data_IF_925798717420
#
_entry.id   IF_925798717420
#
_cell.length_a   1.000
_cell.length_b   1.000
_cell.length_c   1.000
_cell.angle_alpha   90.00
_cell.angle_beta   90.00
_cell.angle_gamma   90.00
#
_symmetry.space_group_name_H-M   'P 1'
#
loop_
_entity.id
_entity.type
_entity.pdbx_description
1 polymer ?
#
# COMPACT_ATOMS: atom_id res chain seq x y z
N UNK A 1 82.56 11.76 2.31
CA UNK A 1 82.04 11.17 1.07
C UNK A 1 80.62 10.50 1.20
N UNK A 2 79.86 10.59 0.45
CA UNK A 2 78.49 10.64 0.78
C UNK A 2 77.35 9.99 0.93
N UNK A 3 76.08 10.80 1.27
CA UNK A 3 74.70 9.96 1.35
C UNK A 3 74.10 8.99 -0.39
N UNK A 4 73.14 8.58 -0.41
CA UNK A 4 71.74 9.21 -0.39
C UNK A 4 70.45 8.71 0.05
N UNK A 5 69.71 9.73 0.04
CA UNK A 5 68.24 9.59 -0.24
C UNK A 5 67.51 8.62 0.67
N UNK A 6 65.95 9.13 1.12
CA UNK A 6 65.24 9.84 0.34
C UNK A 6 63.96 10.11 1.55
N UNK A 7 63.99 11.71 1.16
CA UNK A 7 61.80 11.95 0.83
C UNK A 7 61.16 11.76 2.02
N UNK A 8 60.24 12.46 2.47
CA UNK A 8 59.56 13.91 2.49
C UNK A 8 58.13 13.58 1.54
N UNK A 9 56.85 14.00 1.76
CA UNK A 9 56.24 15.19 2.63
C UNK A 9 55.53 14.98 3.14
N UNK A 10 54.99 16.05 4.05
CA UNK A 10 54.09 17.16 5.06
C UNK A 10 53.55 18.05 3.86
N UNK A 11 52.36 18.07 3.93
CA UNK A 11 51.69 19.45 3.33
C UNK A 11 50.48 19.47 4.46
N UNK A 12 50.02 20.79 5.10
CA UNK A 12 48.86 21.10 5.28
C UNK A 12 49.02 22.13 4.82
N UNK A 13 47.79 22.72 4.45
CA UNK A 13 47.07 24.86 4.13
C UNK A 13 45.81 24.04 4.08
N UNK A 14 45.18 25.27 4.83
CA UNK A 14 44.14 25.59 5.41
C UNK A 14 43.19 26.64 4.79
N UNK A 15 41.90 26.76 5.08
CA UNK A 15 40.57 27.54 5.05
C UNK A 15 40.61 27.66 3.34
N UNK A 16 38.65 28.13 2.68
CA UNK A 16 38.03 29.10 2.68
C UNK A 16 36.84 28.56 2.09
N UNK A 17 36.10 29.36 3.03
CA UNK A 17 34.35 29.06 3.28
C UNK A 17 34.16 29.88 1.66
N UNK A 18 33.50 29.54 0.73
CA UNK A 18 32.58 30.66 0.06
C UNK A 18 30.77 30.07 -0.05
N UNK A 19 30.30 31.09 0.04
CA UNK A 19 28.73 30.98 0.55
C UNK A 19 28.09 30.92 -1.03
N UNK A 20 27.17 29.88 -0.57
CA UNK A 20 25.73 29.53 -1.45
C UNK A 20 24.95 30.25 -1.82
N UNK A 21 24.66 31.22 -1.99
CA UNK A 21 23.96 32.60 -2.33
C UNK A 21 22.65 31.86 -3.07
N UNK A 22 21.35 32.15 -2.42
CA UNK A 22 20.30 32.09 -2.47
C UNK A 22 19.80 33.41 -3.39
N UNK A 23 18.87 32.72 -4.44
CA UNK A 23 18.37 33.40 -5.98
C UNK A 23 16.92 32.78 -6.16
N UNK A 24 16.09 33.26 -4.63
CA UNK A 24 14.85 33.55 -5.61
C UNK A 24 14.76 34.44 -6.61
N UNK A 25 13.83 33.59 -7.71
CA UNK A 25 13.08 34.16 -9.06
C UNK A 25 11.64 34.11 -8.80
N UNK A 26 11.12 34.92 -8.24
CA UNK A 26 9.44 35.63 -8.18
C UNK A 26 9.14 35.74 -9.82
N UNK A 27 8.33 34.82 -10.64
CA UNK A 27 7.49 34.83 -11.57
C UNK A 27 6.01 34.87 -11.77
N UNK A 28 5.42 35.92 -10.95
CA UNK A 28 3.85 35.58 -11.14
C UNK A 28 3.58 36.65 -11.91
N UNK A 29 2.49 36.15 -12.74
CA UNK A 29 1.81 36.84 -13.66
C UNK A 29 1.62 37.01 -15.14
N UNK A 30 0.86 36.00 -16.32
CA UNK A 30 -0.13 36.21 -17.00
C UNK A 30 -1.09 35.20 -17.55
N UNK A 31 -2.17 34.90 -16.92
CA UNK A 31 -3.64 35.50 -17.09
C UNK A 31 -3.72 35.34 -18.79
N UNK A 32 -3.71 33.54 -19.02
CA UNK A 32 -4.71 33.42 -20.13
C UNK A 32 -6.06 32.65 -19.59
N UNK A 33 -7.24 32.93 -18.98
CA UNK A 33 -8.57 32.84 -18.63
C UNK A 33 -9.65 33.13 -19.85
N UNK A 34 -9.53 32.39 -20.96
CA UNK A 34 -10.51 32.45 -21.80
C UNK A 34 -11.79 32.26 -21.48
N UNK A 35 -12.82 32.88 -20.87
CA UNK A 35 -14.12 32.87 -19.99
C UNK A 35 -15.15 32.88 -21.51
N UNK A 36 -15.87 31.78 -21.67
CA UNK A 36 -16.68 32.01 -22.81
C UNK A 36 -18.10 33.01 -22.69
N UNK A 37 -18.40 33.69 -23.92
CA UNK A 37 -19.43 34.71 -23.68
C UNK A 37 -20.12 34.16 -25.18
N UNK A 38 -21.27 33.34 -24.88
CA UNK A 38 -22.05 33.35 -25.85
C UNK A 38 -23.63 33.21 -25.48
N UNK A 39 -24.62 34.29 -25.50
CA UNK A 39 -25.78 34.46 -25.17
C UNK A 39 -26.60 35.30 -25.86
N UNK A 40 -27.72 34.29 -26.00
CA UNK A 40 -29.31 34.28 -26.17
C UNK A 40 -29.52 35.06 -27.55
N UNK A 41 -30.10 34.73 -28.38
CA UNK A 41 -31.85 34.52 -28.85
C UNK A 41 -31.92 33.92 -29.90
N UNK A 42 -33.07 33.09 -29.58
CA UNK A 42 -34.88 33.17 -29.56
C UNK A 42 -35.57 32.68 -30.48
N UNK A 43 -36.55 32.42 -30.11
CA UNK A 43 -37.70 31.97 -31.12
C UNK A 43 -37.78 30.15 -31.32
N UNK A 44 -39.24 29.84 -31.34
CA UNK A 44 -40.68 29.95 -31.07
C UNK A 44 -41.17 28.89 -31.44
N UNK A 45 -42.02 27.93 -30.96
CA UNK A 45 -43.32 27.44 -31.28
C UNK A 45 -43.28 26.47 -32.35
N UNK A 46 -44.24 25.54 -31.63
CA UNK A 46 -45.44 24.56 -32.17
C UNK A 46 -45.04 22.84 -32.32
N UNK A 47 -45.49 22.06 -31.22
CA UNK A 47 -47.13 21.07 -31.11
C UNK A 47 -46.43 20.45 -32.27
N UNK A 48 -46.75 18.88 -31.83
CA UNK A 48 -47.53 18.16 -31.98
C UNK A 48 -47.29 16.78 -31.22
N UNK A 49 -48.64 16.09 -31.27
CA UNK A 49 -48.79 14.67 -30.13
C UNK A 49 -48.10 13.52 -31.05
N UNK A 50 -48.00 12.52 -30.26
CA UNK A 50 -47.74 10.92 -30.63
C UNK A 50 -47.64 10.17 -29.71
N UNK A 51 -48.41 9.43 -28.71
CA UNK A 51 -48.37 8.44 -28.22
C UNK A 51 -48.76 7.22 -29.25
N UNK A 52 -48.03 6.20 -29.40
CA UNK A 52 -48.45 4.99 -30.15
C UNK A 52 -47.59 3.81 -29.39
N UNK A 53 -48.31 2.83 -28.66
CA UNK A 53 -48.02 1.59 -28.03
C UNK A 53 -47.28 0.74 -28.99
N UNK A 54 -46.20 -0.14 -28.41
CA UNK A 54 -46.46 -1.71 -28.52
C UNK A 54 -44.91 -2.26 -27.70
N UNK A 55 -44.57 -3.05 -27.22
CA UNK A 55 -44.10 -4.08 -27.08
C UNK A 55 -44.51 -5.18 -27.99
N UNK A 56 -44.38 -6.03 -28.43
CA UNK A 56 -43.82 -7.73 -27.96
C UNK A 56 -42.99 -8.56 -28.44
N UNK A 57 -43.05 -9.89 -27.43
CA UNK A 57 -42.90 -11.07 -27.60
C UNK A 57 -41.18 -11.18 -28.13
N UNK A 58 -40.36 -11.67 -26.63
CA UNK A 58 -39.98 -13.18 -26.57
C UNK A 58 -40.18 -14.28 -27.72
N UNK A 59 -38.96 -14.75 -28.53
CA UNK A 59 -38.75 -15.82 -28.83
C UNK A 59 -37.75 -16.45 -28.79
N UNK A 60 -38.08 -17.79 -27.73
CA UNK A 60 -36.81 -18.96 -27.68
C UNK A 60 -36.97 -19.71 -29.08
N UNK A 61 -35.53 -20.66 -29.25
CA UNK A 61 -35.42 -21.91 -29.90
C UNK A 61 -33.95 -22.03 -29.54
N UNK A 62 -33.67 -23.05 -28.88
CA UNK A 62 -32.08 -24.34 -29.66
C UNK A 62 -32.91 -25.30 -30.37
N UNK A 63 -31.94 -26.50 -30.48
CA UNK A 63 -30.68 -26.57 -30.54
C UNK A 63 -30.34 -27.80 -31.99
N UNK A 64 -29.47 -27.59 -31.77
CA UNK A 64 -28.53 -29.00 -32.67
C UNK A 64 -27.07 -28.89 -32.51
N UNK A 65 -26.58 -29.65 -31.73
CA UNK A 65 -26.04 -31.71 -32.28
C UNK A 65 -24.93 -31.32 -32.96
N UNK A 66 -23.92 -32.31 -33.59
CA UNK A 66 -23.50 -33.26 -32.90
C UNK A 66 -22.33 -33.83 -33.06
N UNK A 67 -21.18 -34.47 -32.56
CA UNK A 67 -20.39 -35.72 -33.12
C UNK A 67 -18.75 -35.35 -32.34
N UNK A 68 -18.13 -36.42 -31.96
CA UNK A 68 -18.52 -37.48 -31.81
C UNK A 68 -17.06 -38.17 -30.43
N UNK A 69 -17.90 -38.96 -29.72
CA UNK A 69 -17.21 -39.86 -28.57
C UNK A 69 -16.62 -41.09 -29.51
N UNK A 70 -15.71 -41.91 -28.70
CA UNK A 70 -14.32 -42.17 -28.25
C UNK A 70 -13.52 -43.56 -28.72
N UNK A 71 -12.30 -43.27 -28.46
CA UNK A 71 -11.42 -44.68 -28.60
C UNK A 71 -11.18 -44.99 -26.98
N UNK A 72 -11.49 -45.98 -27.23
CA UNK A 72 -11.06 -46.86 -25.53
C UNK A 72 -9.67 -47.59 -25.47
N UNK A 73 -9.08 -48.09 -24.46
CA UNK A 73 -8.73 -49.20 -23.22
C UNK A 73 -7.54 -49.47 -23.72
N UNK A 74 -6.37 -50.49 -23.09
CA UNK A 74 -6.90 -50.72 -21.41
C UNK A 74 -5.33 -51.08 -21.44
N UNK A 75 -5.01 -50.57 -19.91
CA UNK A 75 -4.51 -51.28 -18.41
C UNK A 75 -2.94 -51.38 -18.61
N UNK A 76 -2.56 -51.88 -17.61
CA UNK A 76 -1.88 -52.50 -16.54
C UNK A 76 -1.33 -52.28 -15.06
N UNK A 77 -1.83 -52.90 -14.49
CA UNK A 77 -1.01 -52.17 -12.84
C UNK A 77 0.26 -52.91 -13.27
N UNK A 78 1.08 -53.08 -12.23
CA UNK A 78 2.24 -53.85 -11.96
C UNK A 78 2.47 -53.15 -10.10
N UNK A 79 2.31 -54.03 -9.12
CA UNK A 79 2.70 -53.87 -7.46
C UNK A 79 4.26 -54.46 -7.53
N UNK A 80 4.68 -54.08 -6.49
CA UNK A 80 6.20 -54.35 -6.61
C UNK A 80 6.39 -55.87 -5.52
N UNK A 81 7.64 -55.97 -5.35
CA UNK A 81 8.00 -57.15 -4.83
C UNK A 81 8.82 -56.83 -3.58
N UNK A 82 9.23 -57.75 -2.74
CA UNK A 82 9.02 -57.35 -1.16
C UNK A 82 10.86 -57.20 -0.38
N UNK A 83 10.03 -56.63 0.98
CA UNK A 83 11.66 -56.22 1.87
C UNK A 83 12.63 -57.36 1.99
N UNK A 84 13.80 -56.55 2.05
CA UNK A 84 15.30 -57.48 2.49
C UNK A 84 15.64 -56.67 3.91
N UNK A 85 15.01 -57.38 5.14
CA UNK A 85 15.57 -56.48 6.42
C UNK A 85 16.51 -57.24 7.05
N UNK A 86 17.69 -56.11 6.91
CA UNK A 86 18.93 -56.40 8.22
C UNK A 86 18.82 -55.75 9.44
N UNK A 87 19.56 -55.96 10.29
CA UNK A 87 19.14 -54.92 11.62
C UNK A 87 19.78 -54.16 11.95
N UNK A 88 19.63 -52.85 12.36
CA UNK A 88 20.46 -52.17 13.47
C UNK A 88 19.55 -51.61 14.72
N UNK A 89 20.36 -52.53 15.50
CA UNK A 89 20.37 -51.58 16.97
C UNK A 89 20.96 -50.23 17.16
N UNK A 90 20.27 -49.42 17.18
CA UNK A 90 20.83 -48.17 18.42
C UNK A 90 19.75 -47.67 19.25
N UNK A 91 20.32 -48.16 20.64
CA UNK A 91 19.60 -47.59 21.62
C UNK A 91 19.78 -45.78 21.55
N UNK A 92 18.66 -45.13 21.54
CA UNK A 92 18.73 -43.79 21.99
C UNK A 92 18.05 -43.24 23.19
N UNK A 93 18.89 -42.97 24.20
CA UNK A 93 18.38 -42.39 25.48
C UNK A 93 17.16 -41.27 25.68
N UNK A 94 15.93 -41.93 26.15
CA UNK A 94 15.10 -41.20 26.67
C UNK A 94 14.99 -39.97 27.76
N UNK A 95 15.83 -39.08 27.51
CA UNK A 95 16.16 -37.79 28.11
C UNK A 95 15.27 -36.70 27.70
N UNK A 96 13.92 -36.42 29.01
CA UNK A 96 13.63 -35.08 28.77
C UNK A 96 13.64 -33.86 27.84
N UNK A 97 13.23 -33.73 26.97
CA UNK A 97 13.28 -32.08 26.22
C UNK A 97 12.39 -31.82 26.83
N UNK A 98 14.05 -30.51 27.19
CA UNK A 98 13.55 -29.08 28.13
C UNK A 98 12.65 -28.54 26.79
N UNK A 99 12.21 -27.66 27.70
CA UNK A 99 10.85 -26.83 26.76
C UNK A 99 11.90 -25.91 25.69
N UNK A 100 11.45 -26.44 24.51
CA UNK A 100 12.44 -25.33 23.51
C UNK A 100 11.21 -23.85 23.56
N UNK A 101 12.15 -23.33 24.07
CA UNK A 101 11.92 -21.86 23.48
C UNK A 101 11.34 -21.45 22.09
N UNK A 102 9.81 -21.49 21.99
CA UNK A 102 9.01 -21.19 20.63
C UNK A 102 9.63 -19.76 19.86
N UNK A 103 10.11 -20.43 18.60
CA UNK A 103 10.58 -19.26 17.90
C UNK A 103 9.72 -18.00 17.74
N UNK A 104 10.07 -16.78 18.11
CA UNK A 104 8.79 -15.94 17.40
C UNK A 104 8.47 -15.56 15.99
N UNK A 105 7.07 -15.69 16.20
CA UNK A 105 6.37 -15.69 14.45
C UNK A 105 7.19 -14.16 13.83
N UNK A 106 6.81 -14.37 12.50
CA UNK A 106 7.01 -12.53 11.84
C UNK A 106 6.35 -11.64 12.42
N UNK A 107 4.83 -12.45 12.61
CA UNK A 107 3.42 -11.58 12.94
C UNK A 107 4.03 -10.86 14.61
N UNK A 108 4.20 -11.88 15.36
CA UNK A 108 4.51 -11.73 16.85
C UNK A 108 5.65 -10.70 16.85
N UNK A 109 6.72 -10.20 16.41
CA UNK A 109 7.66 -9.45 15.92
C UNK A 109 7.00 -8.24 15.69
N UNK A 110 5.97 -8.09 14.33
CA UNK A 110 5.30 -7.01 14.20
C UNK A 110 4.53 -5.91 15.37
N UNK A 111 3.85 -7.62 16.31
CA UNK A 111 2.96 -6.99 17.46
C UNK A 111 3.42 -6.12 18.35
N UNK A 112 4.61 -6.98 18.36
CA UNK A 112 5.99 -6.65 19.78
C UNK A 112 6.38 -4.82 18.68
N UNK A 113 7.06 -4.74 17.88
CA UNK A 113 7.26 -3.71 17.59
C UNK A 113 6.16 -2.11 17.76
N UNK A 114 5.05 -2.85 17.67
CA UNK A 114 3.86 -2.19 17.12
C UNK A 114 3.67 -1.57 18.86
N UNK A 115 3.63 -2.06 19.51
CA UNK A 115 2.91 -2.02 20.99
C UNK A 115 4.11 -1.28 21.62
N UNK A 116 5.43 -1.36 20.95
CA UNK A 116 6.82 -0.51 21.33
C UNK A 116 6.35 0.75 21.00
N UNK A 117 5.99 0.80 19.58
CA UNK A 117 5.67 2.43 18.73
C UNK A 117 4.39 3.19 19.72
N UNK A 118 3.50 2.21 20.36
CA UNK A 118 2.37 3.37 21.08
C UNK A 118 2.84 3.71 22.60
N UNK A 119 3.96 3.46 23.26
CA UNK A 119 4.61 3.41 24.27
C UNK A 119 6.09 4.23 24.30
N UNK A 120 6.30 4.81 22.59
CA UNK A 120 7.77 5.46 22.52
C UNK A 120 7.23 7.29 23.14
N UNK A 121 8.08 7.44 23.30
CA UNK A 121 8.19 8.41 24.02
C UNK A 121 8.85 10.39 23.11
N UNK A 122 9.65 9.80 22.20
CA UNK A 122 10.02 10.94 21.56
C UNK A 122 9.95 10.55 20.14
N UNK A 123 9.73 11.69 19.44
CA UNK A 123 9.42 11.57 18.06
C UNK A 123 10.47 10.67 17.08
N UNK A 124 11.53 10.99 17.34
CA UNK A 124 12.97 10.02 16.49
C UNK A 124 12.98 8.93 17.18
N UNK A 125 12.75 8.08 18.15
CA UNK A 125 12.07 6.87 18.59
C UNK A 125 10.87 6.35 17.38
N UNK A 126 9.86 7.15 17.83
CA UNK A 126 8.67 6.52 17.00
C UNK A 126 8.89 6.29 15.50
N UNK A 127 9.98 7.10 14.94
CA UNK A 127 10.17 6.81 14.03
C UNK A 127 11.19 5.85 13.11
N UNK A 128 11.84 5.48 14.28
CA UNK A 128 12.99 4.16 13.75
C UNK A 128 11.76 3.48 14.46
N UNK A 129 10.95 3.14 15.34
CA UNK A 129 10.30 1.97 15.26
C UNK A 129 9.09 1.85 13.78
N UNK A 130 9.09 2.95 13.64
CA UNK A 130 8.22 2.73 12.08
C UNK A 130 9.14 1.99 11.12
N UNK A 131 10.24 2.49 10.62
CA UNK A 131 11.14 2.15 10.21
C UNK A 131 11.23 0.63 10.12
N UNK A 132 11.37 0.26 11.61
CA UNK A 132 11.71 -1.07 11.76
C UNK A 132 10.62 -1.76 11.61
N UNK A 133 8.97 -1.63 11.43
CA UNK A 133 7.89 -1.72 11.25
C UNK A 133 7.73 -2.03 9.65
N UNK A 134 7.60 -1.18 9.32
CA UNK A 134 7.77 -0.99 7.47
C UNK A 134 9.37 -2.34 6.79
N UNK A 135 10.21 -2.66 7.16
CA UNK A 135 11.21 -3.27 6.94
C UNK A 135 10.38 -4.54 7.05
N UNK A 136 9.64 -4.96 8.42
CA UNK A 136 9.35 -5.92 8.30
C UNK A 136 8.26 -6.23 7.55
N UNK A 137 7.55 -5.52 7.79
CA UNK A 137 5.70 -5.52 6.74
C UNK A 137 6.58 -5.91 5.31
N UNK A 138 7.34 -5.25 5.16
CA UNK A 138 8.11 -5.67 3.65
C UNK A 138 8.67 -6.59 3.12
N UNK A 139 9.44 -7.15 4.41
CA UNK A 139 10.31 -8.24 4.17
C UNK A 139 9.73 -9.68 3.98
N UNK A 140 8.12 -9.69 3.74
CA UNK A 140 7.91 -10.50 3.32
C UNK A 140 7.48 -10.79 2.03
N UNK A 141 7.61 -9.86 1.32
CA UNK A 141 7.11 -9.52 -0.20
C UNK A 141 8.05 -10.67 -1.37
N UNK A 142 7.54 -11.38 -1.95
CA UNK A 142 8.26 -12.06 -3.14
C UNK A 142 8.62 -10.81 -3.93
N UNK A 143 10.18 -11.29 -4.92
CA UNK A 143 10.80 -10.52 -6.00
C UNK A 143 10.12 -10.00 -6.54
N UNK A 144 9.31 -10.63 -7.03
CA UNK A 144 7.98 -10.12 -8.24
C UNK A 144 7.05 -9.23 -7.99
N UNK A 145 6.58 -9.08 -6.39
CA UNK A 145 6.04 -8.63 -6.04
C UNK A 145 6.46 -7.17 -5.48
N UNK A 146 7.74 -7.04 -5.15
CA UNK A 146 8.71 -6.00 -4.23
C UNK A 146 8.93 -5.14 -6.15
N UNK A 147 9.23 -5.98 -7.32
CA UNK A 147 9.17 -5.42 -8.71
C UNK A 147 7.94 -4.29 -9.03
N UNK A 148 6.76 -5.41 -9.26
CA UNK A 148 5.24 -4.67 -9.18
C UNK A 148 5.22 -3.47 -8.25
N UNK A 149 5.68 -3.16 -7.16
CA UNK A 149 5.75 -2.54 -6.42
C UNK A 149 6.27 -1.34 -6.81
N UNK A 150 7.38 -1.25 -6.73
CA UNK A 150 8.24 -0.62 -7.28
C UNK A 150 8.17 0.04 -9.10
N UNK A 151 7.71 -0.84 -9.78
CA UNK A 151 7.10 -0.21 -11.14
C UNK A 151 5.79 0.56 -10.73
N UNK A 152 5.02 0.07 -9.74
CA UNK A 152 3.49 1.39 -9.46
C UNK A 152 4.62 2.82 -8.37
N UNK A 153 5.43 2.85 -8.16
CA UNK A 153 6.03 3.48 -7.59
C UNK A 153 6.56 4.56 -8.61
N UNK A 154 7.46 3.79 -9.83
CA UNK A 154 7.75 4.95 -10.53
C UNK A 154 6.86 5.38 -11.33
N UNK A 155 5.48 4.51 -11.55
CA UNK A 155 4.40 4.75 -12.47
C UNK A 155 3.26 6.23 -11.58
N UNK A 156 3.29 6.13 -10.58
CA UNK A 156 2.93 7.00 -9.80
C UNK A 156 3.91 8.66 -10.50
N UNK A 157 5.10 8.15 -10.16
CA UNK A 157 6.05 9.39 -10.51
C UNK A 157 5.64 9.62 -11.35
N UNK A 158 5.49 9.09 -12.63
CA UNK A 158 5.18 9.66 -14.04
C UNK A 158 4.26 10.17 -14.07
N UNK A 159 3.76 10.34 -13.43
CA UNK A 159 1.72 10.84 -13.24
C UNK A 159 0.67 9.86 -14.09
N UNK A 160 0.99 8.82 -13.53
CA UNK A 160 0.37 7.68 -14.15
C UNK A 160 -0.23 6.66 -13.01
N UNK A 161 -0.79 7.02 -12.28
CA UNK A 161 -1.49 6.05 -11.27
C UNK A 161 -2.18 5.25 -11.61
N UNK A 162 -3.22 5.21 -12.50
CA UNK A 162 -4.16 3.83 -13.14
C UNK A 162 -3.24 2.42 -13.33
N UNK A 163 -1.80 2.90 -14.12
CA UNK A 163 -1.29 1.95 -13.92
C UNK A 163 -0.25 0.94 -12.54
N UNK A 164 -0.18 2.07 -11.99
CA UNK A 164 0.15 1.71 -10.76
C UNK A 164 -1.02 1.10 -9.59
N UNK A 165 -2.11 1.26 -10.26
CA UNK A 165 -3.35 0.74 -9.45
C UNK A 165 -3.34 -0.78 -9.92
N UNK A 166 -2.93 -0.90 -11.29
CA UNK A 166 -3.12 -2.61 -11.79
C UNK A 166 -1.67 -3.28 -11.42
N UNK A 167 -0.92 -3.11 -11.13
CA UNK A 167 0.43 -3.32 -11.00
C UNK A 167 0.38 -3.86 -9.31
N UNK A 168 -0.16 -2.81 -8.19
CA UNK A 168 -0.78 -3.27 -7.29
C UNK A 168 -1.90 -4.43 -7.54
N UNK A 169 -2.86 -4.36 -7.90
CA UNK A 169 -3.71 -5.77 -8.54
C UNK A 169 -2.92 -7.09 -8.65
N UNK A 170 -2.13 -6.64 -9.68
CA UNK A 170 -1.16 -8.22 -9.92
C UNK A 170 -0.40 -8.64 -8.19
N UNK A 171 0.03 -7.50 -7.70
CA UNK A 171 1.11 -7.78 -6.72
C UNK A 171 -0.04 -8.67 -5.83
N UNK A 172 -1.38 -7.68 -5.53
CA UNK A 172 -2.35 -8.60 -4.25
C UNK A 172 -2.45 -9.72 -4.67
N UNK A 173 -2.97 -10.22 -6.04
CA UNK A 173 -3.18 -11.80 -6.37
C UNK A 173 -2.02 -12.25 -6.34
N UNK A 174 -0.91 -12.29 -6.31
CA UNK A 174 0.09 -13.25 -6.05
C UNK A 174 0.23 -13.30 -4.38
N UNK A 175 0.37 -12.16 -3.51
CA UNK A 175 0.35 -12.21 -2.02
C UNK A 175 -0.98 -11.48 -1.18
N UNK A 176 -2.33 -12.29 -1.33
CA UNK A 176 -3.31 -11.51 -0.85
C UNK A 176 -3.34 -11.43 0.69
N UNK A 177 -2.65 -12.49 1.37
CA UNK A 177 -2.45 -11.84 2.95
C UNK A 177 -1.51 -10.88 3.23
N UNK A 178 -0.56 -9.92 2.72
CA UNK A 178 0.49 -8.89 3.12
C UNK A 178 -0.23 -7.92 2.64
N UNK A 179 -0.73 -7.05 4.43
CA UNK A 179 -1.54 -5.96 4.23
C UNK A 179 -1.08 -4.62 3.94
N UNK A 180 0.68 -4.82 3.69
CA UNK A 180 1.05 -3.45 3.13
C UNK A 180 0.63 -3.14 1.96
N UNK A 181 0.52 -4.91 0.75
CA UNK A 181 0.17 -4.31 -0.75
C UNK A 181 -1.18 -3.45 -0.73
N UNK A 182 -2.18 -4.19 -0.16
CA UNK A 182 -3.82 -3.31 0.25
C UNK A 182 -2.79 -1.63 0.64
N UNK A 183 -2.85 -1.10 1.42
CA UNK A 183 -2.05 -0.44 2.06
C UNK A 183 -1.80 0.44 0.48
N UNK A 184 -0.63 -0.23 0.07
CA UNK A 184 0.19 0.69 -0.82
C UNK A 184 -0.87 0.88 -2.28
N UNK A 185 -1.73 -0.27 -2.27
CA UNK A 185 -2.76 -0.11 -3.66
C UNK A 185 -4.01 1.29 -3.04
N UNK A 186 -4.35 1.07 -1.98
CA UNK A 186 -5.14 2.72 -1.58
C UNK A 186 -4.24 3.97 -1.86
N UNK A 187 -3.15 3.93 -1.74
CA UNK A 187 -2.25 4.73 -1.96
C UNK A 187 -2.32 5.24 -3.25
N UNK A 188 -1.72 4.03 -4.46
CA UNK A 188 -2.16 4.67 -5.40
C UNK A 188 -3.52 5.09 -5.80
N UNK A 189 -4.23 4.59 -5.41
CA UNK A 189 -5.99 5.17 -5.96
C UNK A 189 -6.15 6.45 -5.35
N UNK A 190 -5.68 6.55 -3.67
CA UNK A 190 -5.44 8.29 -3.23
C UNK A 190 -5.47 8.99 -4.30
N UNK A 191 -3.65 8.78 -5.12
CA UNK A 191 -3.29 9.66 -5.94
C UNK A 191 -4.08 9.91 -7.43
N UNK A 192 -4.96 8.26 -7.89
CA UNK A 192 -5.90 8.42 -8.98
C UNK A 192 -7.01 9.14 -8.60
N UNK A 193 -7.45 9.65 -7.38
CA UNK A 193 -8.84 10.17 -7.07
C UNK A 193 -9.73 9.38 -6.77
N UNK A 194 -9.48 8.01 -6.56
CA UNK A 194 -10.30 6.57 -6.31
C UNK A 194 -10.68 6.43 -5.21
N UNK A 195 -11.11 7.37 -4.41
CA UNK A 195 -11.20 7.70 -2.77
C UNK A 195 -12.12 6.44 -2.09
N UNK A 196 -13.12 5.89 -3.15
CA UNK A 196 -13.74 4.59 -2.63
C UNK A 196 -13.11 3.85 -2.26
N UNK A 197 -12.13 3.21 -3.72
CA UNK A 197 -11.86 2.31 -3.61
C UNK A 197 -10.58 2.23 -2.41
N UNK A 198 -9.86 3.33 -2.36
CA UNK A 198 -8.74 3.79 -1.56
C UNK A 198 -9.31 3.36 0.04
N UNK A 199 -10.23 3.45 0.17
CA UNK A 199 -10.86 3.30 1.52
C UNK A 199 -11.42 1.86 1.50
N UNK A 200 -11.65 1.01 0.77
CA UNK A 200 -11.77 -0.07 0.71
C UNK A 200 -10.89 -0.94 0.80
N UNK A 201 -9.47 -0.88 0.03
CA UNK A 201 -8.70 -1.18 0.11
C UNK A 201 -7.76 -0.95 1.48
N UNK A 202 -7.84 -0.34 2.09
CA UNK A 202 -7.46 -0.17 3.72
C UNK A 202 -7.81 -0.45 4.78
N UNK A 203 -9.69 -0.73 4.46
CA UNK A 203 -10.22 -1.79 5.49
C UNK A 203 -10.00 -3.05 4.94
N UNK A 204 -9.51 -3.86 4.06
CA UNK A 204 -8.67 -4.84 3.58
C UNK A 204 -7.50 -5.14 4.63
N UNK A 205 -6.75 -3.58 4.49
CA UNK A 205 -5.30 -3.83 5.29
C UNK A 205 -5.15 -3.94 6.59
N UNK A 206 -6.12 -2.88 7.21
CA UNK A 206 -6.60 -3.00 8.09
C UNK A 206 -7.18 -4.01 8.85
N UNK A 207 -7.97 -5.09 8.11
CA UNK A 207 -8.48 -6.36 8.83
C UNK A 207 -7.18 -7.48 9.01
N UNK A 208 -6.57 -7.02 8.27
CA UNK A 208 -4.61 -8.12 7.92
C UNK A 208 -3.98 -7.74 9.22
N UNK A 209 -3.60 -6.49 9.06
CA UNK A 209 -2.71 -5.40 10.06
C UNK A 209 -3.79 -4.67 11.15
N UNK A 210 -4.11 -4.50 11.80
CA UNK A 210 -4.76 -3.52 12.72
C UNK A 210 -4.47 -2.37 13.60
N UNK A 211 -2.93 -2.81 13.49
CA UNK A 211 -1.71 -2.23 14.21
C UNK A 211 -1.01 -1.00 13.11
N UNK A 212 -1.35 -1.31 12.16
CA UNK A 212 -0.61 -0.41 10.85
C UNK A 212 -0.94 0.82 11.23
N UNK A 213 -0.71 1.80 12.19
CA UNK A 213 -0.62 3.01 11.88
C UNK A 213 -0.15 3.62 10.74
N UNK A 214 0.54 3.67 9.99
CA UNK A 214 0.35 4.08 8.93
C UNK A 214 -1.06 3.81 7.94
N UNK A 215 -1.55 2.87 7.71
CA UNK A 215 -2.59 2.27 7.05
C UNK A 215 -4.36 3.46 7.78
N UNK A 216 -3.72 3.90 9.32
CA UNK A 216 -4.91 4.39 9.84
C UNK A 216 -4.56 6.08 9.72
N UNK A 217 -3.23 6.57 9.44
CA UNK A 217 -3.00 8.03 8.92
C UNK A 217 -3.10 7.88 7.25
N UNK A 218 -3.41 7.13 6.27
CA UNK A 218 -3.24 7.37 5.57
C UNK A 218 -4.77 7.18 5.15
N UNK A 219 -6.01 6.17 5.94
CA UNK A 219 -7.47 6.06 5.89
C UNK A 219 -7.77 7.73 6.67
N UNK A 220 -7.48 8.60 7.56
CA UNK A 220 -7.67 9.36 7.57
C UNK A 220 -7.47 10.83 6.60
N UNK A 221 -6.30 10.36 5.76
CA UNK A 221 -6.01 11.41 4.84
C UNK A 221 -7.40 11.08 3.57
N UNK A 222 -7.57 9.91 3.14
CA UNK A 222 -8.28 9.61 2.31
C UNK A 222 -9.99 10.43 2.71
N UNK A 223 -10.14 9.90 3.87
CA UNK A 223 -11.50 10.56 4.75
C UNK A 223 -11.82 12.13 4.64
N UNK A 224 -10.48 12.47 5.04
CA UNK A 224 -10.30 14.17 4.77
C UNK A 224 -10.40 14.83 3.16
N UNK A 225 -10.42 14.11 2.28
CA UNK A 225 -10.48 14.00 1.01
C UNK A 225 -11.83 14.19 0.27
N UNK A 226 -12.62 12.90 1.11
CA UNK A 226 -13.81 12.45 0.96
C UNK A 226 -14.57 13.75 1.62
N UNK A 227 -13.77 14.35 1.88
CA UNK A 227 -14.90 15.69 3.49
C UNK A 227 -15.57 14.71 4.39
N UNK A 228 -15.29 13.83 4.75
CA UNK A 228 -15.53 13.44 6.41
C UNK A 228 -15.02 13.29 6.83
N UNK A 229 -15.39 14.64 7.78
CA UNK A 229 -14.43 15.04 9.04
C UNK A 229 -14.42 13.99 9.99
N UNK A 230 -15.69 13.28 10.18
CA UNK A 230 -16.39 12.53 11.49
C UNK A 230 -15.44 11.06 11.41
N UNK A 231 -15.16 10.58 10.42
CA UNK A 231 -14.27 9.21 9.96
C UNK A 231 -13.43 9.83 9.89
N UNK A 232 -12.55 10.86 8.85
CA UNK A 232 -11.21 11.25 9.30
C UNK A 232 -10.80 11.32 10.72
N UNK A 233 -11.72 11.88 11.87
CA UNK A 233 -11.10 12.30 13.51
C UNK A 233 -11.01 10.85 13.82
N UNK A 234 -11.66 9.65 13.92
CA UNK A 234 -11.96 8.37 14.11
C UNK A 234 -10.67 7.55 13.85
N UNK A 235 -10.39 7.70 12.25
CA UNK A 235 -9.00 7.31 11.92
C UNK A 235 -8.18 7.43 12.87
N UNK A 236 -7.67 9.24 12.43
CA UNK A 236 -6.56 10.28 13.04
C UNK A 236 -6.58 9.51 15.04
N UNK A 237 -7.55 9.32 15.31
CA UNK A 237 -7.75 8.72 16.74
C UNK A 237 -6.88 7.23 17.26
N UNK A 238 -6.98 6.50 16.00
CA UNK A 238 -6.77 5.21 16.13
C UNK A 238 -5.74 5.22 15.40
N UNK A 239 -4.89 6.21 14.75
CA UNK A 239 -3.56 6.82 14.52
C UNK A 239 -2.96 6.63 15.65
N UNK A 240 -3.80 7.65 16.34
CA UNK A 240 -2.49 8.46 17.85
C UNK A 240 -2.47 7.22 18.71
N UNK A 241 -3.59 6.44 18.90
CA UNK A 241 -3.59 5.14 20.01
C UNK A 241 -2.44 3.95 19.98
N UNK A 242 -1.96 4.22 18.64
CA UNK A 242 -0.52 3.25 18.26
C UNK A 242 0.72 4.06 17.86
N UNK A 243 0.44 5.18 17.74
CA UNK A 243 1.90 6.41 17.41
C UNK A 243 1.65 7.64 17.75
N UNK A 244 1.13 7.95 19.37
CA UNK A 244 1.11 8.94 19.71
C UNK A 244 2.21 9.95 19.44
N UNK A 245 3.27 9.96 19.38
CA UNK A 245 4.57 11.03 19.08
C UNK A 245 3.98 11.51 17.06
N UNK A 246 3.09 10.81 16.72
CA UNK A 246 2.95 11.68 15.32
C UNK A 246 2.20 12.66 15.44
N UNK A 247 1.52 13.12 16.72
CA UNK A 247 0.54 14.92 16.75
C UNK A 247 1.21 15.18 18.15
N UNK A 248 2.16 15.27 18.28
CA UNK A 248 2.78 15.92 19.45
C UNK A 248 2.21 17.12 19.85
N UNK A 249 1.65 18.34 19.17
CA UNK A 249 1.19 19.12 19.33
C UNK A 249 -0.25 19.34 19.34
N UNK A 250 -1.45 18.01 18.98
CA UNK A 250 -2.69 17.56 18.62
C UNK A 250 -2.94 18.98 17.47
N UNK A 251 -2.12 19.52 16.48
CA UNK A 251 -2.29 20.52 15.60
C UNK A 251 -3.38 19.76 14.59
N UNK A 252 -2.98 18.46 14.14
CA UNK A 252 -3.62 17.79 13.20
C UNK A 252 -5.74 17.32 13.98
N UNK A 253 -4.84 17.11 15.22
CA UNK A 253 -6.22 16.73 15.80
C UNK A 253 -7.19 17.39 16.13
N UNK A 254 -7.02 18.63 16.37
CA UNK A 254 -8.11 19.91 16.74
C UNK A 254 -8.29 20.42 15.64
N UNK A 255 -7.62 20.06 13.89
CA UNK A 255 -8.18 20.66 13.16
C UNK A 255 -9.22 19.61 12.61
N UNK A 256 -8.87 18.30 12.52
CA UNK A 256 -9.81 17.08 12.43
C UNK A 256 -11.03 17.53 12.90
N UNK A 257 -10.83 17.91 14.72
CA UNK A 257 -12.38 17.81 15.42
C UNK A 257 -13.01 19.05 15.12
N UNK A 258 -12.39 20.27 14.80
CA UNK A 258 -13.33 22.22 13.85
C UNK A 258 -13.69 21.39 12.76
N UNK A 259 -13.14 20.34 11.63
CA UNK A 259 -13.58 19.50 10.59
C UNK A 259 -14.94 18.53 10.93
N UNK A 260 -15.46 18.13 12.08
CA UNK A 260 -16.18 17.14 12.13
C UNK A 260 -17.35 17.54 13.06
N UNK A 261 -17.49 18.85 13.63
CA UNK A 261 -17.99 19.31 14.68
C UNK A 261 -18.25 21.06 14.86
N UNK A 262 -17.25 21.61 13.65
CA UNK A 262 -17.60 23.17 13.79
C UNK A 262 -16.74 23.90 14.52
N UNK A 263 -16.34 24.71 14.52
CA UNK A 263 -15.57 25.47 15.86
C UNK A 263 -16.43 25.62 16.89
N UNK A 264 -15.82 24.74 18.21
CA UNK A 264 -16.11 25.22 19.39
C UNK A 264 -16.69 26.97 19.78
N UNK A 265 -18.10 27.11 19.80
CA UNK A 265 -18.21 28.53 19.88
C UNK A 265 -17.78 28.92 21.72
#
# INVERSE_FOLDING_TARGET
MPSPASSGWRLTHDMRATRFSARRRNGFLHLRSRFLILLMAGSCLLASAGQIVAAPTSTAHPPASAGSAPSSAPAKAATPPPAATSPQQSSHDNKPSAPSAKKLTHQDRIGLLADQLAHAKTPEEAHTLEDMLETLRSAGLSPTTQLLLRRAQKDVSAEKPDNAVDDMGDAIALQPDQAILWRSRAQMRLVAGDLAGAVQDLGAALQRDPKDAQSWNLLTTVEEHRNDGQAALKAWQKMLDLNPMADKNHKRMDALRIKAFGQPT
#
